data_IF_150997936556
#
_entry.id   IF_150997936556
#
_cell.length_a   1.000
_cell.length_b   1.000
_cell.length_c   1.000
_cell.angle_alpha   90.00
_cell.angle_beta   90.00
_cell.angle_gamma   90.00
#
_symmetry.space_group_name_H-M   'P 1'
#
loop_
_entity.id
_entity.type
_entity.pdbx_description
1 polymer ?
#
# COMPACT_ATOMS: atom_id res chain seq x y z
N UNK A 1 -41.26 -19.94 52.14
CA UNK A 1 -39.76 -20.58 51.58
C UNK A 1 -39.42 -20.26 50.33
N UNK A 2 -38.10 -19.49 50.65
CA UNK A 2 -37.65 -18.59 49.76
C UNK A 2 -36.50 -19.47 48.87
N UNK A 3 -36.29 -19.77 47.48
CA UNK A 3 -35.30 -20.26 47.03
C UNK A 3 -34.93 -19.41 45.87
N UNK A 4 -34.03 -19.08 46.39
CA UNK A 4 -32.63 -18.01 45.95
C UNK A 4 -32.00 -18.67 44.71
N UNK A 5 -32.25 -18.27 43.71
CA UNK A 5 -31.13 -18.81 42.41
C UNK A 5 -30.54 -17.56 41.50
N UNK A 6 -29.56 -17.81 42.13
CA UNK A 6 -28.32 -17.48 41.49
C UNK A 6 -28.03 -16.33 39.95
N UNK A 7 -27.64 -14.95 40.22
CA UNK A 7 -26.87 -14.42 39.14
C UNK A 7 -25.90 -14.96 38.78
N UNK A 8 -25.78 -15.45 38.12
CA UNK A 8 -24.72 -16.27 36.96
C UNK A 8 -24.14 -14.63 36.50
N UNK A 9 -22.57 -14.80 36.97
CA UNK A 9 -21.66 -13.54 35.71
C UNK A 9 -21.41 -13.59 34.68
N UNK A 10 -21.61 -12.57 33.79
CA UNK A 10 -21.31 -12.75 32.55
C UNK A 10 -19.86 -13.12 32.48
N UNK A 11 -19.66 -14.12 31.33
CA UNK A 11 -18.42 -14.76 30.85
C UNK A 11 -18.18 -14.32 29.55
N UNK A 12 -18.39 -13.23 29.43
CA UNK A 12 -17.55 -12.90 27.84
C UNK A 12 -16.56 -13.44 27.69
N UNK A 13 -16.25 -14.56 27.16
CA UNK A 13 -14.89 -15.12 26.54
C UNK A 13 -14.53 -14.06 25.59
N UNK A 14 -13.68 -12.69 26.03
CA UNK A 14 -12.62 -12.28 24.64
C UNK A 14 -11.63 -13.13 24.31
N UNK A 15 -12.17 -13.52 22.92
CA UNK A 15 -10.92 -15.04 22.25
C UNK A 15 -10.07 -12.89 21.80
N UNK A 16 -8.77 -13.05 22.75
CA UNK A 16 -7.82 -12.06 22.44
C UNK A 16 -6.73 -12.79 21.41
N UNK A 17 -7.73 -12.73 20.21
CA UNK A 17 -6.82 -13.13 18.90
C UNK A 17 -5.87 -12.10 18.67
N UNK A 18 -4.25 -12.82 18.96
CA UNK A 18 -3.40 -11.70 18.94
C UNK A 18 -3.76 -11.04 17.47
N UNK A 19 -3.50 -9.90 17.36
CA UNK A 19 -3.47 -8.94 15.98
C UNK A 19 -2.03 -9.35 15.35
N UNK A 20 -1.56 -11.20 15.12
CA UNK A 20 -0.71 -11.03 14.69
C UNK A 20 -0.55 -10.45 13.31
N UNK A 21 0.63 -9.46 13.28
CA UNK A 21 0.30 -8.22 12.12
C UNK A 21 0.42 -8.98 10.95
N UNK A 22 -0.61 -9.35 9.42
CA UNK A 22 -0.09 -9.86 8.84
C UNK A 22 0.36 -8.41 7.37
N UNK A 23 2.09 -8.96 7.44
CA UNK A 23 2.04 -8.47 6.00
C UNK A 23 0.83 -7.75 4.77
N UNK A 24 1.18 -7.14 4.03
CA UNK A 24 0.01 -7.88 2.75
C UNK A 24 0.75 -8.78 1.98
N UNK A 25 -0.66 -9.58 1.51
CA UNK A 25 0.29 -10.40 0.66
C UNK A 25 0.86 -10.60 -0.71
N UNK A 26 1.61 -11.38 -0.95
CA UNK A 26 2.90 -11.46 -2.24
C UNK A 26 1.75 -10.88 -3.60
N UNK A 27 0.19 -11.42 -3.54
CA UNK A 27 -0.48 -11.12 -4.79
C UNK A 27 -0.70 -9.78 -4.63
N UNK A 28 -1.08 -9.26 -3.27
CA UNK A 28 -1.40 -7.76 -2.97
C UNK A 28 -0.39 -6.78 -3.58
N UNK A 29 0.93 -7.55 -3.22
CA UNK A 29 2.25 -6.40 -3.44
C UNK A 29 2.46 -6.47 -4.49
N UNK A 30 2.47 -7.17 -5.82
CA UNK A 30 2.41 -7.55 -7.31
C UNK A 30 1.13 -6.56 -8.10
N UNK A 31 0.08 -6.66 -7.27
CA UNK A 31 -1.01 -5.91 -8.05
C UNK A 31 -0.80 -4.53 -7.86
N UNK A 32 -0.41 -4.10 -6.40
CA UNK A 32 0.11 -2.76 -6.34
C UNK A 32 1.24 -2.26 -7.49
N UNK A 33 2.58 -3.04 -7.54
CA UNK A 33 3.14 -2.59 -8.43
C UNK A 33 3.04 -2.75 -9.84
N UNK A 34 1.54 -3.90 -10.52
CA UNK A 34 1.12 -3.31 -11.72
C UNK A 34 0.26 -2.23 -11.46
N UNK A 35 -0.30 -1.92 -10.80
CA UNK A 35 -0.90 -0.34 -10.73
C UNK A 35 -0.05 0.78 -10.80
N UNK A 36 1.18 1.09 -9.44
CA UNK A 36 2.25 1.78 -10.10
C UNK A 36 2.63 1.72 -11.09
N UNK A 37 2.72 1.16 -12.21
CA UNK A 37 3.56 1.01 -13.53
C UNK A 37 2.56 1.65 -14.49
N UNK A 38 1.07 1.47 -14.40
CA UNK A 38 0.09 2.06 -14.82
C UNK A 38 -0.56 3.65 -14.64
N UNK A 39 0.01 3.81 -13.51
CA UNK A 39 -0.09 4.87 -13.03
C UNK A 39 0.78 6.17 -13.44
N UNK A 40 2.44 5.15 -13.32
CA UNK A 40 3.17 5.83 -14.40
C UNK A 40 3.09 6.53 -15.86
N UNK A 41 2.49 5.07 -16.75
CA UNK A 41 1.81 5.42 -18.30
C UNK A 41 1.14 6.59 -18.17
N UNK A 42 0.15 6.82 -17.23
CA UNK A 42 -0.74 7.94 -17.42
C UNK A 42 -0.27 9.43 -16.61
N UNK A 43 0.85 9.07 -16.36
CA UNK A 43 1.43 10.32 -16.05
C UNK A 43 2.27 10.85 -17.31
N UNK A 44 3.17 10.10 -17.84
CA UNK A 44 3.70 9.98 -18.92
C UNK A 44 2.57 10.50 -20.21
N UNK A 45 1.33 10.20 -20.11
CA UNK A 45 0.52 10.87 -21.46
C UNK A 45 -0.02 12.26 -21.00
N UNK A 46 0.08 12.43 -19.61
CA UNK A 46 -0.14 13.70 -18.86
C UNK A 46 0.51 14.89 -18.97
N UNK A 47 1.65 14.44 -18.78
CA UNK A 47 2.88 15.07 -18.91
C UNK A 47 3.13 15.67 -20.41
N UNK A 48 2.93 14.72 -21.55
CA UNK A 48 2.83 14.99 -22.94
C UNK A 48 1.96 15.54 -23.53
N UNK A 49 0.97 15.39 -23.10
CA UNK A 49 -0.26 16.27 -23.61
C UNK A 49 0.03 18.01 -23.11
N UNK A 50 0.23 18.14 -21.83
CA UNK A 50 1.27 19.90 -21.34
C UNK A 50 2.14 19.92 -21.96
N UNK A 51 3.04 19.18 -23.17
CA UNK A 51 3.78 19.69 -23.38
C UNK A 51 4.69 19.45 -22.34
N UNK A 52 5.05 19.12 -21.74
CA UNK A 52 5.80 18.98 -20.56
C UNK A 52 7.23 18.51 -20.93
N UNK A 53 8.37 18.19 -20.06
CA UNK A 53 9.77 17.69 -20.69
C UNK A 53 9.26 16.59 -19.32
N UNK A 54 9.62 15.10 -19.75
CA UNK A 54 9.68 13.74 -18.81
C UNK A 54 10.85 13.55 -19.02
N UNK A 55 11.33 13.78 -17.90
CA UNK A 55 12.54 13.08 -17.18
C UNK A 55 12.25 12.10 -16.00
N UNK A 56 13.32 11.26 -15.48
CA UNK A 56 13.30 11.21 -14.26
C UNK A 56 12.71 11.57 -12.79
N UNK A 57 13.09 12.67 -13.07
CA UNK A 57 13.26 14.13 -11.81
C UNK A 57 11.63 14.63 -11.96
N UNK A 58 11.03 14.67 -12.62
CA UNK A 58 9.80 15.07 -13.39
C UNK A 58 8.63 14.06 -12.99
N UNK A 59 9.06 12.31 -12.87
CA UNK A 59 8.50 11.43 -13.29
C UNK A 59 8.45 11.06 -11.24
N UNK A 60 9.82 11.46 -10.24
CA UNK A 60 9.92 11.47 -9.08
C UNK A 60 9.09 12.42 -8.12
N UNK A 61 9.32 13.29 -9.03
CA UNK A 61 7.96 14.80 -8.30
C UNK A 61 6.64 14.27 -8.38
N UNK A 62 6.53 13.59 -9.63
CA UNK A 62 4.93 13.34 -9.81
C UNK A 62 4.97 11.90 -9.41
N UNK A 63 5.65 11.36 -8.59
CA UNK A 63 5.81 9.92 -7.60
C UNK A 63 5.27 10.44 -6.01
N UNK A 64 5.92 11.26 -6.02
CA UNK A 64 5.87 11.86 -4.37
C UNK A 64 4.49 12.48 -4.31
N UNK A 65 3.87 12.81 -5.20
CA UNK A 65 2.85 13.53 -5.17
C UNK A 65 1.76 12.36 -5.14
N UNK A 66 1.68 11.46 -5.55
CA UNK A 66 0.28 11.12 -5.72
C UNK A 66 0.78 9.19 -4.81
N UNK A 67 1.57 8.99 -4.13
CA UNK A 67 1.56 7.51 -3.53
C UNK A 67 1.67 7.52 -2.36
N UNK A 68 0.64 7.77 -1.25
CA UNK A 68 0.78 7.74 0.35
C UNK A 68 -0.16 6.61 0.84
N UNK A 69 -0.30 5.37 0.13
CA UNK A 69 -1.12 4.34 0.17
C UNK A 69 -0.02 3.03 0.45
N UNK A 70 1.08 3.00 0.21
CA UNK A 70 2.23 2.24 -0.09
C UNK A 70 2.25 0.59 0.88
N UNK A 71 1.29 -0.84 0.15
CA UNK A 71 1.19 -1.90 1.27
C UNK A 71 2.60 -1.78 2.14
N UNK A 72 2.46 -2.64 3.22
CA UNK A 72 3.62 -3.09 3.93
C UNK A 72 3.68 -4.15 3.25
N UNK A 73 5.40 -4.68 3.05
CA UNK A 73 5.74 -5.80 2.76
C UNK A 73 6.27 -6.69 4.30
N UNK A 74 6.32 -5.62 5.58
CA UNK A 74 6.75 -6.48 6.75
C UNK A 74 5.00 -6.57 7.57
N UNK A 75 5.43 -7.44 8.71
CA UNK A 75 4.06 -7.21 9.63
C UNK A 75 3.80 -6.36 10.36
N UNK A 76 1.96 -6.25 10.43
CA UNK A 76 1.38 -5.09 10.63
C UNK A 76 2.32 -4.11 11.80
N UNK A 77 2.39 -3.08 12.19
CA UNK A 77 3.08 -2.33 12.65
C UNK A 77 4.37 -1.79 12.59
N UNK A 78 4.96 -2.59 11.12
CA UNK A 78 6.30 -1.57 10.72
C UNK A 78 5.94 -0.94 9.41
N UNK A 79 6.72 0.16 9.45
CA UNK A 79 6.80 0.71 8.04
C UNK A 79 7.16 0.17 6.94
N UNK A 80 6.75 0.13 5.54
CA UNK A 80 7.56 -0.44 4.62
C UNK A 80 8.64 -0.65 4.73
N UNK A 81 9.46 -1.79 4.47
CA UNK A 81 11.16 -1.42 3.69
C UNK A 81 11.38 -0.81 2.89
N UNK A 82 12.99 0.09 3.42
CA UNK A 82 13.18 0.95 2.24
C UNK A 82 13.53 0.12 1.38
N UNK A 83 13.98 -0.68 0.71
CA UNK A 83 13.59 -1.34 -0.37
C UNK A 83 12.50 -1.78 -1.22
N UNK A 84 11.59 -1.73 -0.35
CA UNK A 84 10.38 -2.15 -1.04
C UNK A 84 9.98 -0.62 -1.29
N UNK A 85 9.83 0.72 -1.05
CA UNK A 85 9.52 1.65 -1.18
C UNK A 85 10.44 2.56 -2.55
N UNK A 86 11.78 2.25 -2.76
CA UNK A 86 12.55 2.19 -3.56
C UNK A 86 11.96 1.33 -4.74
N UNK A 87 11.89 -0.37 -5.10
CA UNK A 87 11.20 -0.57 -5.72
C UNK A 87 9.57 -0.40 -6.34
N UNK A 88 9.04 0.29 -5.62
CA UNK A 88 7.48 0.82 -5.81
C UNK A 88 7.86 1.91 -6.83
N UNK A 89 8.74 3.44 -5.99
CA UNK A 89 9.29 4.45 -6.65
C UNK A 89 9.73 4.21 -8.00
N UNK A 90 10.57 2.59 -8.16
CA UNK A 90 11.35 2.82 -9.59
C UNK A 90 10.29 2.46 -10.62
N UNK A 91 9.62 1.37 -10.20
CA UNK A 91 8.59 1.19 -10.82
C UNK A 91 7.60 1.75 -11.66
N UNK A 92 6.97 2.93 -11.07
CA UNK A 92 6.29 4.18 -11.53
C UNK A 92 7.20 5.10 -12.20
N UNK A 93 8.42 4.96 -11.49
CA UNK A 93 8.97 5.97 -12.17
C UNK A 93 9.79 6.21 -14.32
N UNK A 94 9.95 3.86 -13.92
CA UNK A 94 10.23 3.46 -15.43
C UNK A 94 9.32 4.00 -16.25
N UNK A 95 8.08 3.25 -16.18
CA UNK A 95 7.01 3.58 -16.73
C UNK A 95 6.62 5.15 -16.57
N UNK A 96 6.53 5.83 -16.41
CA UNK A 96 6.37 7.09 -16.74
C UNK A 96 7.55 7.77 -17.47
N UNK A 97 8.80 7.52 -17.20
CA UNK A 97 9.74 7.85 -18.44
C UNK A 97 9.37 6.96 -19.90
N UNK A 98 9.17 5.58 -19.59
CA UNK A 98 9.32 4.61 -20.63
C UNK A 98 7.66 5.08 -21.63
N UNK A 99 6.78 5.66 -21.06
CA UNK A 99 5.08 5.57 -21.11
C UNK A 99 4.75 4.33 -21.72
N UNK A 100 5.28 3.41 -21.46
CA UNK A 100 4.83 1.85 -21.67
C UNK A 100 4.97 1.28 -20.44
N UNK A 101 4.22 -0.39 -19.99
CA UNK A 101 4.30 -1.03 -18.96
C UNK A 101 4.16 -2.74 -19.81
#
# INVERSE_FOLDING_TARGET
>A
MRAIYARFPVAALFLLVPLSGCAASYDDRNEYLVEMAQRGVQVNKLLRGQNETISEETCASANRALNDDIPSDRPLGYEPSEDWKQLVEQTFINACVAGEY
#
